data_IF_375151749018
#
_entry.id   IF_375151749018
#
_cell.length_a   1.000
_cell.length_b   1.000
_cell.length_c   1.000
_cell.angle_alpha   90.00
_cell.angle_beta   90.00
_cell.angle_gamma   90.00
#
_symmetry.space_group_name_H-M   'P 1'
#
loop_
_entity.id
_entity.type
_entity.pdbx_description
1 polymer ?
#
# COMPACT_ATOMS: atom_id res chain seq x y z
N UNK A 1 14.03 -42.53 32.93
CA UNK A 1 13.25 -43.52 33.07
C UNK A 1 11.89 -42.82 33.11
N UNK A 2 10.92 -43.29 32.63
CA UNK A 2 9.48 -43.42 32.91
C UNK A 2 8.51 -43.12 31.17
N UNK A 3 8.55 -43.82 30.51
CA UNK A 3 7.93 -44.14 29.46
C UNK A 3 6.01 -43.94 29.91
N UNK A 4 5.05 -43.51 29.50
CA UNK A 4 4.14 -43.76 29.28
C UNK A 4 3.45 -43.85 28.04
N UNK A 5 3.11 -44.56 27.09
CA UNK A 5 2.58 -44.49 25.98
C UNK A 5 1.19 -45.05 26.34
N UNK A 6 -0.55 -44.20 25.62
CA UNK A 6 -1.57 -44.90 25.75
C UNK A 6 -2.13 -44.31 24.26
N UNK A 7 -2.89 -46.05 24.18
CA UNK A 7 -3.21 -46.55 22.62
C UNK A 7 -4.82 -45.92 22.66
N UNK A 8 -5.36 -45.97 21.33
CA UNK A 8 -6.33 -46.00 21.25
C UNK A 8 -7.74 -46.88 21.52
N UNK A 9 -8.60 -46.73 21.59
CA UNK A 9 -9.92 -47.58 20.60
C UNK A 9 -10.28 -47.67 19.34
N UNK A 10 -10.12 -48.67 18.41
CA UNK A 10 -11.26 -48.55 17.30
C UNK A 10 -12.48 -49.11 17.67
N UNK A 11 -13.87 -48.64 17.15
CA UNK A 11 -14.84 -49.20 17.15
C UNK A 11 -15.40 -49.29 15.82
N UNK A 12 -15.28 -50.34 15.28
CA UNK A 12 -16.41 -50.58 14.31
C UNK A 12 -17.45 -51.33 14.50
N UNK A 13 -18.62 -50.82 13.80
CA UNK A 13 -19.85 -51.69 13.99
C UNK A 13 -20.24 -51.98 12.55
N UNK A 14 -21.03 -53.00 12.14
CA UNK A 14 -20.85 -54.35 10.61
C UNK A 14 -22.49 -54.23 11.24
N UNK A 15 -23.55 -54.36 9.92
CA UNK A 15 -24.19 -55.03 9.73
C UNK A 15 -25.56 -54.94 9.32
N UNK A 16 -25.87 -54.45 8.14
CA UNK A 16 -26.49 -55.57 7.42
C UNK A 16 -28.38 -55.24 7.68
N UNK A 17 -28.97 -54.86 6.84
CA UNK A 17 -29.83 -55.64 6.11
C UNK A 17 -30.78 -54.84 4.45
N UNK A 18 -31.04 -55.86 3.56
CA UNK A 18 -31.73 -55.56 2.33
C UNK A 18 -32.72 -56.37 2.87
N UNK A 19 -33.40 -56.48 1.75
CA UNK A 19 -34.77 -55.79 1.26
C UNK A 19 -36.18 -55.49 0.78
N UNK A 20 -36.56 -55.05 0.26
CA UNK A 20 -38.20 -55.10 0.18
C UNK A 20 -38.58 -53.58 -1.01
N UNK A 21 -38.40 -54.65 -2.19
CA UNK A 21 -39.21 -54.42 -3.69
C UNK A 21 -40.79 -53.69 -3.23
N UNK A 22 -41.08 -52.78 -3.16
CA UNK A 22 -42.57 -52.34 -3.95
C UNK A 22 -42.44 -51.57 -5.01
N UNK A 23 -43.03 -51.72 -6.07
CA UNK A 23 -43.72 -50.76 -7.31
C UNK A 23 -44.55 -50.23 -7.16
N UNK A 24 -44.46 -48.82 -7.42
CA UNK A 24 -45.61 -48.53 -7.22
C UNK A 24 -45.79 -46.74 -8.26
N UNK A 25 -46.63 -47.33 -9.03
CA UNK A 25 -46.40 -46.53 -10.65
C UNK A 25 -46.81 -45.13 -10.24
N UNK A 26 -46.68 -44.38 -10.44
CA UNK A 26 -47.37 -43.15 -11.24
C UNK A 26 -47.65 -41.90 -10.91
N UNK A 27 -47.68 -40.88 -11.63
CA UNK A 27 -48.28 -39.36 -11.51
C UNK A 27 -47.56 -38.53 -10.90
N UNK A 28 -46.84 -38.73 -12.42
CA UNK A 28 -45.91 -36.69 -12.66
C UNK A 28 -47.13 -35.91 -12.54
N UNK A 29 -47.03 -34.74 -11.54
CA UNK A 29 -47.82 -33.56 -11.35
C UNK A 29 -47.13 -32.36 -12.72
N UNK A 30 -47.50 -31.62 -13.34
CA UNK A 30 -47.06 -30.97 -14.22
C UNK A 30 -47.16 -29.67 -13.12
N UNK A 31 -45.37 -29.67 -12.43
CA UNK A 31 -44.82 -28.23 -12.00
C UNK A 31 -44.74 -27.28 -13.25
N UNK A 32 -45.32 -26.19 -13.02
CA UNK A 32 -44.66 -24.58 -13.21
C UNK A 32 -43.36 -24.60 -13.06
N UNK A 33 -42.30 -24.30 -14.28
CA UNK A 33 -41.06 -23.79 -14.11
C UNK A 33 -41.17 -22.50 -13.84
N UNK A 34 -41.03 -22.69 -12.10
CA UNK A 34 -40.70 -21.11 -11.59
C UNK A 34 -39.43 -20.82 -12.34
N UNK A 35 -39.46 -19.82 -12.80
CA UNK A 35 -37.80 -19.04 -13.54
C UNK A 35 -37.43 -18.62 -11.80
N UNK A 36 -36.22 -19.09 -11.71
CA UNK A 36 -35.67 -18.72 -10.77
C UNK A 36 -34.47 -17.45 -11.47
N UNK A 37 -35.05 -16.22 -11.24
CA UNK A 37 -34.44 -15.47 -11.91
C UNK A 37 -32.94 -15.41 -10.98
N UNK A 38 -31.40 -16.34 -11.44
CA UNK A 38 -30.30 -15.41 -10.70
C UNK A 38 -29.96 -14.07 -11.18
N UNK A 39 -30.27 -13.44 -9.72
CA UNK A 39 -29.75 -12.14 -9.07
C UNK A 39 -28.17 -12.61 -9.52
N UNK A 40 -27.28 -11.88 -10.14
CA UNK A 40 -26.29 -11.74 -10.41
C UNK A 40 -25.43 -11.99 -9.46
N UNK A 41 -24.45 -13.06 -8.42
CA UNK A 41 -24.56 -12.21 -7.64
C UNK A 41 -22.96 -11.33 -8.06
N UNK A 42 -23.16 -9.99 -7.38
CA UNK A 42 -22.11 -8.87 -7.79
C UNK A 42 -20.80 -9.25 -7.29
N UNK A 43 -20.38 -9.55 -8.04
CA UNK A 43 -18.63 -9.87 -7.79
C UNK A 43 -17.81 -9.53 -6.72
N UNK A 44 -17.55 -9.98 -5.41
CA UNK A 44 -16.92 -9.25 -4.36
C UNK A 44 -15.68 -9.01 -4.68
N UNK A 45 -15.15 -8.72 -5.80
CA UNK A 45 -14.09 -7.86 -6.17
C UNK A 45 -14.30 -6.61 -6.78
N UNK A 46 -14.67 -5.87 -5.24
CA UNK A 46 -14.87 -4.62 -5.45
C UNK A 46 -13.62 -4.02 -5.16
N UNK A 47 -13.29 -3.31 -6.11
CA UNK A 47 -11.55 -2.78 -6.66
C UNK A 47 -11.80 -1.53 -5.18
N UNK A 48 -10.71 -2.19 -4.05
CA UNK A 48 -10.51 -1.07 -3.59
C UNK A 48 -9.91 -0.07 -4.20
N UNK A 49 -10.70 1.25 -3.57
CA UNK A 49 -10.33 2.82 -3.64
C UNK A 49 -9.14 2.67 -4.67
N UNK A 50 -8.63 3.56 -5.59
CA UNK A 50 -7.47 3.57 -5.73
C UNK A 50 -6.76 4.39 -5.02
N UNK A 51 -5.78 4.61 -4.45
CA UNK A 51 -4.50 5.39 -3.83
C UNK A 51 -4.65 6.82 -5.04
N UNK A 52 -5.17 7.89 -3.72
CA UNK A 52 -5.20 9.20 -4.37
C UNK A 52 -4.78 9.71 -3.41
N UNK A 53 -3.68 10.44 -3.54
CA UNK A 53 -2.29 11.30 -2.30
C UNK A 53 -3.16 12.40 -2.47
N UNK A 54 -3.61 13.12 -3.97
CA UNK A 54 -4.02 14.48 -3.55
C UNK A 54 -2.93 15.64 -3.58
N UNK A 55 -2.15 15.45 -4.49
CA UNK A 55 -0.85 16.74 -4.45
C UNK A 55 -1.16 17.81 -5.34
N UNK A 56 -2.39 17.57 -6.13
CA UNK A 56 -2.17 18.63 -7.56
C UNK A 56 -1.02 18.44 -8.22
N UNK A 57 -0.06 17.17 -8.21
CA UNK A 57 0.61 17.25 -9.03
C UNK A 57 0.86 15.58 -9.27
N UNK A 58 0.29 15.48 -10.43
CA UNK A 58 0.14 14.45 -10.90
C UNK A 58 1.14 13.55 -11.54
N UNK A 59 1.86 13.63 -11.65
CA UNK A 59 3.69 12.70 -11.88
C UNK A 59 4.04 12.45 -10.15
N UNK A 60 3.81 13.42 -8.73
CA UNK A 60 4.09 13.11 -7.93
C UNK A 60 2.99 12.07 -7.22
N UNK A 61 1.92 12.08 -7.57
CA UNK A 61 0.92 11.47 -7.35
C UNK A 61 1.20 10.06 -7.17
N UNK A 62 1.44 9.31 -9.07
CA UNK A 62 1.89 8.21 -9.57
C UNK A 62 3.13 7.52 -8.82
N UNK A 63 4.20 8.57 -8.32
CA UNK A 63 5.27 8.14 -7.74
C UNK A 63 5.05 7.60 -6.12
N UNK A 64 4.28 8.22 -5.85
CA UNK A 64 3.49 8.24 -4.39
C UNK A 64 2.65 6.46 -4.08
N UNK A 65 1.79 6.62 -5.32
CA UNK A 65 1.52 5.10 -5.36
C UNK A 65 2.78 4.56 -5.60
N UNK A 66 3.51 4.24 -6.34
CA UNK A 66 4.78 3.26 -6.73
C UNK A 66 5.58 3.15 -5.19
N UNK A 67 5.66 4.04 -4.30
CA UNK A 67 6.17 4.14 -3.45
C UNK A 67 5.86 2.97 -2.47
N UNK A 68 4.45 2.93 -2.43
CA UNK A 68 3.12 2.08 -1.75
C UNK A 68 3.63 0.50 -2.06
N UNK A 69 4.08 0.08 -3.29
CA UNK A 69 4.13 -1.19 -3.56
C UNK A 69 5.49 -1.56 -3.59
N UNK A 70 6.59 -0.19 -3.19
CA UNK A 70 7.58 -0.71 -2.95
C UNK A 70 7.96 -0.88 -1.54
N UNK A 71 7.28 -0.35 -0.81
CA UNK A 71 7.58 -0.68 0.84
C UNK A 71 6.33 -1.84 1.37
N UNK A 72 5.70 -2.16 0.32
CA UNK A 72 4.90 -3.93 0.63
C UNK A 72 5.88 -4.69 0.39
N UNK A 73 6.83 -4.55 -0.59
CA UNK A 73 7.86 -5.60 -0.84
C UNK A 73 9.26 -6.06 0.07
N UNK A 74 9.72 -4.14 0.43
CA UNK A 74 10.95 -4.13 0.86
C UNK A 74 10.40 -3.36 2.59
N UNK A 75 9.77 -3.33 3.36
CA UNK A 75 9.41 -2.87 4.44
C UNK A 75 10.92 -1.76 5.22
N UNK A 76 11.80 -2.85 5.40
CA UNK A 76 12.77 -2.17 6.20
C UNK A 76 13.92 -1.00 5.06
N UNK A 77 13.48 -0.89 4.09
CA UNK A 77 14.58 -0.39 3.15
C UNK A 77 13.71 0.86 3.01
N UNK A 78 12.58 0.67 3.17
CA UNK A 78 11.60 2.22 2.68
C UNK A 78 11.45 2.55 4.48
N UNK A 79 11.37 2.21 5.37
CA UNK A 79 12.07 2.91 7.09
C UNK A 79 12.82 2.92 6.73
N UNK A 80 14.22 2.83 6.39
CA UNK A 80 15.53 2.96 6.71
C UNK A 80 15.79 4.82 5.86
N UNK A 81 14.71 4.46 4.98
CA UNK A 81 14.79 5.89 3.97
C UNK A 81 14.43 6.91 4.43
N UNK A 82 13.32 6.79 5.34
CA UNK A 82 12.55 7.73 6.22
C UNK A 82 13.56 8.53 7.03
N UNK A 83 14.44 7.49 8.07
CA UNK A 83 14.89 7.27 8.84
C UNK A 83 16.28 7.88 8.55
N UNK A 84 17.07 8.01 7.41
CA UNK A 84 17.99 8.52 7.06
C UNK A 84 18.21 9.86 6.45
N UNK A 85 17.06 10.03 5.63
CA UNK A 85 16.92 11.05 4.98
C UNK A 85 15.35 11.82 5.05
N UNK A 86 14.29 11.31 5.53
CA UNK A 86 13.27 11.64 5.76
C UNK A 86 13.30 12.07 6.87
N UNK A 87 14.24 12.12 8.24
CA UNK A 87 14.37 13.10 9.47
C UNK A 87 13.36 12.50 10.43
N UNK A 88 12.51 10.96 10.26
CA UNK A 88 11.69 10.33 11.43
C UNK A 88 12.80 9.37 11.86
N UNK A 89 11.94 9.54 13.31
CA UNK A 89 12.74 8.28 13.89
C UNK A 89 12.18 6.93 13.40
N UNK A 90 12.72 5.52 13.22
CA UNK A 90 11.98 4.11 13.34
C UNK A 90 10.71 3.94 13.43
N UNK A 91 10.96 3.98 15.02
CA UNK A 91 9.68 3.73 16.17
C UNK A 91 8.63 4.36 15.52
N UNK A 92 8.56 6.19 15.42
CA UNK A 92 7.88 6.51 14.33
C UNK A 92 6.83 6.48 13.61
N UNK A 93 7.57 5.88 12.50
CA UNK A 93 7.36 5.46 10.99
C UNK A 93 6.38 4.36 11.90
N UNK A 94 7.43 3.41 12.29
CA UNK A 94 6.47 1.89 12.28
C UNK A 94 5.35 1.98 12.98
N UNK A 95 4.84 3.06 13.94
CA UNK A 95 3.52 3.70 14.49
C UNK A 95 2.74 4.04 13.73
N UNK A 96 3.11 4.86 12.79
CA UNK A 96 2.55 5.14 11.48
C UNK A 96 1.61 4.32 10.74
N UNK A 97 2.99 3.25 10.02
CA UNK A 97 1.91 2.20 9.31
C UNK A 97 1.29 0.94 10.19
N UNK A 98 1.84 0.43 11.08
CA UNK A 98 1.34 -0.64 11.84
C UNK A 98 0.14 0.01 12.95
N UNK A 99 0.68 0.67 13.51
CA UNK A 99 -1.12 1.20 14.66
C UNK A 99 -1.86 2.27 13.91
N UNK A 100 -1.45 3.30 13.13
CA UNK A 100 -2.13 4.34 12.25
C UNK A 100 -2.95 4.01 11.13
N UNK A 101 -2.20 2.59 10.62
CA UNK A 101 -2.65 2.40 9.38
C UNK A 101 -1.96 3.61 8.17
N UNK A 102 -1.41 4.34 8.12
CA UNK A 102 -1.13 5.20 7.30
C UNK A 102 -0.41 4.53 6.07
N UNK A 103 -0.78 4.80 4.46
CA UNK A 103 -0.10 4.04 3.44
C UNK A 103 1.16 4.89 3.65
N UNK A 104 1.77 4.18 3.44
CA UNK A 104 3.80 4.21 2.80
C UNK A 104 4.09 5.40 2.06
N UNK A 105 2.89 5.69 1.06
CA UNK A 105 3.28 7.05 0.02
C UNK A 105 3.04 8.62 1.09
N UNK A 106 1.83 8.37 1.55
CA UNK A 106 1.46 9.33 2.97
C UNK A 106 2.52 9.61 3.64
N UNK A 107 3.17 8.62 4.55
CA UNK A 107 4.31 8.86 5.20
C UNK A 107 5.48 8.91 4.71
N UNK A 108 5.85 8.55 3.54
CA UNK A 108 7.19 9.39 3.00
C UNK A 108 6.71 10.67 2.39
N UNK A 109 5.47 11.04 1.99
CA UNK A 109 5.17 12.70 1.58
C UNK A 109 5.17 13.82 2.70
N UNK A 110 4.54 13.15 3.99
CA UNK A 110 4.97 14.15 5.26
C UNK A 110 6.09 14.39 5.50
N UNK A 111 6.57 13.33 5.68
CA UNK A 111 8.49 13.15 6.12
C UNK A 111 9.28 14.06 5.24
N UNK A 112 9.03 14.21 3.78
CA UNK A 112 9.80 15.09 3.11
C UNK A 112 9.54 16.16 2.66
N UNK A 113 8.01 16.61 3.08
CA UNK A 113 7.46 17.82 2.92
C UNK A 113 7.53 18.75 4.10
N UNK A 114 8.05 17.85 5.52
CA UNK A 114 8.78 18.26 6.58
C UNK A 114 10.18 19.11 6.61
N UNK A 115 10.91 18.23 5.68
CA UNK A 115 12.54 18.68 5.33
C UNK A 115 11.86 20.06 4.79
N UNK A 116 10.83 20.04 3.54
CA UNK A 116 11.22 21.01 2.25
C UNK A 116 11.13 22.46 3.38
N UNK A 117 10.05 22.15 4.35
CA UNK A 117 9.53 23.26 5.10
C UNK A 117 10.25 23.69 5.93
N UNK A 118 11.46 22.75 6.68
CA UNK A 118 12.12 23.04 7.81
C UNK A 118 11.62 22.54 9.36
N UNK A 119 10.48 21.51 9.03
CA UNK A 119 9.81 21.48 10.12
C UNK A 119 10.47 19.66 10.22
N UNK A 120 9.50 19.33 11.22
CA UNK A 120 9.79 17.83 11.23
C UNK A 120 8.42 17.06 10.31
N UNK A 121 8.93 15.42 10.12
CA UNK A 121 7.86 15.12 9.69
C UNK A 121 6.28 14.93 10.65
N UNK A 122 6.88 14.98 11.69
CA UNK A 122 5.32 15.49 13.25
C UNK A 122 4.06 16.28 12.47
N UNK A 123 4.65 17.62 11.68
CA UNK A 123 3.92 18.63 11.24
C UNK A 123 2.86 18.33 10.52
N UNK A 124 3.23 17.72 9.26
CA UNK A 124 2.50 17.58 8.35
C UNK A 124 1.51 16.49 8.77
N UNK A 125 2.14 15.55 9.27
CA UNK A 125 1.17 13.96 9.86
C UNK A 125 0.05 14.48 10.77
N UNK A 126 0.59 15.48 11.81
CA UNK A 126 -0.88 16.04 12.48
C UNK A 126 -1.88 17.24 11.87
N UNK A 127 -1.12 17.48 10.80
CA UNK A 127 -2.36 18.59 10.07
C UNK A 127 -3.16 17.19 9.15
N UNK A 128 -2.36 16.13 8.22
CA UNK A 128 -3.38 15.41 7.89
C UNK A 128 -4.05 14.42 8.92
N UNK A 129 -3.96 14.33 9.51
CA UNK A 129 -4.68 13.68 10.96
C UNK A 129 -5.96 14.53 10.81
N UNK A 130 -5.67 16.30 11.18
CA UNK A 130 -7.17 17.05 11.14
C UNK A 130 -7.77 17.32 10.21
N UNK A 131 -7.48 16.86 8.75
CA UNK A 131 -8.14 16.70 7.71
C UNK A 131 -8.09 15.66 7.05
N UNK A 132 -9.08 15.04 7.76
CA UNK A 132 -9.16 13.48 6.94
C UNK A 132 -10.03 13.61 5.84
N UNK A 133 -9.62 12.81 4.63
CA UNK A 133 -10.39 12.85 3.66
C UNK A 133 -9.84 14.00 2.68
N UNK A 134 -9.10 15.33 3.11
CA UNK A 134 -8.65 16.03 2.15
C UNK A 134 -7.60 15.54 1.60
N UNK A 135 -7.09 15.72 0.22
CA UNK A 135 -5.93 15.75 -0.61
C UNK A 135 -4.71 16.67 0.36
N UNK A 136 -3.48 15.73 -0.13
CA UNK A 136 -1.98 16.25 0.11
C UNK A 136 -1.81 17.68 -0.38
N UNK A 137 -2.39 18.44 -1.40
CA UNK A 137 -2.42 19.78 -1.31
C UNK A 137 -3.23 20.41 -0.29
N UNK A 138 -4.52 20.05 0.36
CA UNK A 138 -5.33 21.19 1.02
C UNK A 138 -4.65 21.07 2.41
N UNK A 139 -3.91 19.67 2.55
CA UNK A 139 -3.19 19.60 4.05
C UNK A 139 -2.01 20.47 4.28
N UNK A 140 -1.13 20.52 3.12
CA UNK A 140 0.46 21.42 2.50
C UNK A 140 -0.23 22.97 2.42
N UNK A 141 -1.37 23.30 2.34
CA UNK A 141 -2.20 24.80 2.48
C UNK A 141 -2.69 25.12 3.39
N UNK A 142 -2.92 24.37 5.08
CA UNK A 142 -3.02 24.46 5.93
C UNK A 142 -2.05 24.62 6.93
N UNK A 143 -0.88 24.16 6.55
CA UNK A 143 0.45 24.50 7.65
C UNK A 143 0.73 25.89 7.83
N UNK A 144 1.56 26.32 8.14
CA UNK A 144 1.82 27.66 8.97
C UNK A 144 2.96 27.91 7.75
N UNK A 145 4.02 27.50 6.90
CA UNK A 145 4.95 27.97 6.06
C UNK A 145 3.77 27.43 4.62
N UNK A 146 3.33 28.55 4.25
CA UNK A 146 2.95 28.72 2.79
C UNK A 146 3.76 27.83 1.63
N UNK A 147 3.02 26.64 0.95
CA UNK A 147 3.75 26.20 -0.47
C UNK A 147 4.07 27.24 -1.21
N UNK A 148 5.36 27.24 -1.71
CA UNK A 148 5.82 27.76 -2.99
C UNK A 148 6.76 26.66 -3.70
N UNK A 149 6.98 26.85 -4.91
CA UNK A 149 7.55 26.32 -5.96
C UNK A 149 9.03 25.66 -5.78
N UNK A 150 9.58 26.05 -4.67
CA UNK A 150 10.87 25.91 -4.05
C UNK A 150 10.43 23.93 -3.27
N UNK A 151 9.46 24.19 -2.42
CA UNK A 151 9.25 23.39 -1.28
C UNK A 151 8.58 22.44 -2.50
N UNK A 152 8.22 22.47 -3.56
CA UNK A 152 7.48 21.59 -4.30
C UNK A 152 8.81 20.92 -5.25
N UNK A 153 9.38 21.84 -5.74
CA UNK A 153 10.87 21.21 -6.27
C UNK A 153 11.61 20.37 -5.43
N UNK A 154 11.90 20.77 -4.16
CA UNK A 154 12.58 20.21 -3.19
C UNK A 154 12.46 18.59 -2.89
N UNK A 155 10.34 18.61 -2.53
CA UNK A 155 9.81 17.08 -2.46
C UNK A 155 10.07 16.26 -3.86
N UNK A 156 10.28 17.00 -4.96
CA UNK A 156 10.14 16.19 -6.09
C UNK A 156 11.45 15.78 -6.45
N UNK A 157 12.71 16.26 -6.21
CA UNK A 157 13.97 16.02 -6.13
C UNK A 157 14.21 14.95 -5.36
N UNK A 158 13.55 14.73 -3.52
CA UNK A 158 13.99 13.99 -3.02
C UNK A 158 13.71 12.77 -3.39
N UNK A 159 12.09 12.63 -4.28
CA UNK A 159 11.61 11.37 -4.38
C UNK A 159 12.06 10.68 -5.61
N UNK A 160 12.79 11.39 -6.21
CA UNK A 160 13.73 11.05 -7.59
C UNK A 160 15.25 10.34 -6.54
N UNK A 161 16.00 11.65 -5.61
CA UNK A 161 17.07 10.70 -4.52
C UNK A 161 16.42 9.32 -4.03
N UNK A 162 15.56 8.76 -3.37
CA UNK A 162 14.77 8.03 -2.83
C UNK A 162 14.76 6.66 -3.63
N UNK A 163 14.30 6.76 -5.36
CA UNK A 163 14.68 6.14 -5.95
C UNK A 163 15.79 5.73 -6.54
N UNK A 164 16.98 6.20 -6.62
CA UNK A 164 18.36 6.07 -6.62
C UNK A 164 18.82 5.42 -5.15
N UNK A 165 18.75 6.28 -4.15
CA UNK A 165 18.99 5.06 -2.43
C UNK A 165 18.81 3.61 -2.49
N UNK A 166 17.37 3.38 -3.59
CA UNK A 166 16.57 2.02 -3.75
C UNK A 166 17.32 1.43 -5.07
N UNK A 167 18.10 1.83 -5.32
CA UNK A 167 18.28 1.20 -6.76
C UNK A 167 17.37 1.17 -7.73
N UNK A 168 16.39 2.07 -8.12
CA UNK A 168 15.26 1.40 -8.84
C UNK A 168 15.37 3.06 -9.93
N UNK A 169 15.17 2.32 -11.21
CA UNK A 169 14.78 3.23 -12.50
C UNK A 169 13.22 4.27 -11.80
N UNK A 170 13.99 5.60 -12.40
CA UNK A 170 12.55 6.45 -12.10
C UNK A 170 12.33 7.14 -13.51
N UNK A 171 11.17 7.21 -14.26
CA UNK A 171 10.71 8.36 -15.43
C UNK A 171 10.69 9.66 -14.71
N UNK A 172 11.84 10.60 -15.52
CA UNK A 172 11.61 11.80 -15.17
C UNK A 172 10.24 12.69 -15.56
N UNK A 173 9.85 13.33 -15.74
CA UNK A 173 9.05 14.49 -16.47
C UNK A 173 9.67 14.95 -17.16
N UNK A 174 9.14 15.88 -17.95
CA UNK A 174 10.22 17.54 -18.63
C UNK A 174 10.79 18.11 -17.84
N UNK A 175 9.93 18.44 -16.72
CA UNK A 175 10.96 19.27 -15.63
C UNK A 175 11.91 19.00 -14.97
N UNK A 176 11.86 17.70 -14.41
CA UNK A 176 12.51 16.77 -13.75
C UNK A 176 14.30 16.65 -14.67
N UNK A 177 13.50 16.07 -16.19
CA UNK A 177 14.86 16.54 -16.82
C UNK A 177 15.29 17.37 -17.42
N UNK A 178 14.86 18.52 -17.31
CA UNK A 178 15.70 19.83 -17.57
C UNK A 178 16.53 19.85 -16.23
N UNK A 179 16.05 19.72 -15.42
CA UNK A 179 17.25 19.86 -13.68
C UNK A 179 18.13 19.13 -13.81
N UNK A 180 17.24 17.73 -14.09
CA UNK A 180 18.09 16.13 -13.28
C UNK A 180 18.71 15.67 -14.47
N UNK A 181 18.74 16.21 -15.91
CA UNK A 181 18.94 15.18 -17.69
C UNK A 181 20.58 14.94 -17.08
N UNK A 182 22.04 15.51 -16.20
CA UNK A 182 23.13 14.82 -16.71
C UNK A 182 23.16 14.19 -15.24
N UNK A 183 22.08 13.46 -14.58
CA UNK A 183 22.24 12.87 -13.38
C UNK A 183 23.12 11.47 -13.47
N UNK A 184 22.39 10.40 -14.90
CA UNK A 184 22.99 9.83 -15.31
C UNK A 184 25.00 9.68 -15.65
N UNK A 185 24.83 10.63 -16.07
CA UNK A 185 26.78 10.92 -16.28
C UNK A 185 27.61 11.69 -15.02
N UNK A 186 26.97 11.95 -14.37
CA UNK A 186 27.45 12.01 -13.18
C UNK A 186 27.71 11.22 -12.26
N UNK A 187 26.73 10.27 -12.04
CA UNK A 187 26.36 8.69 -11.41
C UNK A 187 27.42 7.80 -11.70
N UNK A 188 27.89 7.37 -13.60
CA UNK A 188 28.53 7.03 -13.94
C UNK A 188 29.66 7.65 -13.81
N UNK A 189 30.10 8.90 -13.53
CA UNK A 189 31.71 9.26 -13.39
C UNK A 189 31.94 8.97 -11.95
N UNK A 190 31.02 9.44 -10.85
CA UNK A 190 31.24 8.88 -9.62
C UNK A 190 31.41 7.92 -9.36
N UNK A 191 30.90 6.86 -10.17
CA UNK A 191 31.56 4.99 -9.81
C UNK A 191 32.72 4.58 -10.40
N UNK A 192 33.31 5.84 -11.61
CA UNK A 192 34.52 5.46 -11.82
C UNK A 192 35.66 5.84 -11.44
N UNK A 193 35.71 6.52 -9.66
CA UNK A 193 36.84 6.69 -9.41
C UNK A 193 36.82 5.91 -8.09
N UNK A 194 36.32 4.55 -7.83
CA UNK A 194 36.50 4.15 -6.72
C UNK A 194 36.94 2.54 -7.99
#
# INVERSE_FOLDING_TARGET
MNRRKRAAPRVAWLRRCLPALLACVSAWPLFPAVAVAQAAAADPAATAPAYEPGTGDAWLDRQLADVNRYAERYPDAFIDELVRYGGARRGYVEALLQRHGWLPGDVWFACFWGQAIGASCREPVQARSRLPGEGWRAVVESLPVAPDNLHWRAVRHALVASYDHWDRPIRLDALLQRQLGDRARRDAAARGHD
#
